data_IF_886889381771
#
_entry.id   IF_886889381771
#
_cell.length_a   1.000
_cell.length_b   1.000
_cell.length_c   1.000
_cell.angle_alpha   90.00
_cell.angle_beta   90.00
_cell.angle_gamma   90.00
#
_symmetry.space_group_name_H-M   'P 1'
#
loop_
_entity.id
_entity.type
_entity.pdbx_description
1 polymer ?
#
# COMPACT_ATOMS: atom_id res chain seq x y z
N UNK A 1 15.56 6.79 8.16
CA UNK A 1 14.91 6.54 6.83
C UNK A 1 15.66 5.44 6.39
N UNK A 2 17.43 5.76 5.86
CA UNK A 2 18.01 5.05 5.18
C UNK A 2 18.04 3.49 5.81
N UNK A 3 18.35 3.24 6.63
CA UNK A 3 17.83 2.03 7.59
C UNK A 3 17.08 1.00 6.86
N UNK A 4 15.77 1.73 6.07
CA UNK A 4 15.04 0.82 5.56
C UNK A 4 14.74 0.50 3.83
N UNK A 5 15.78 1.41 3.69
CA UNK A 5 16.47 1.44 2.06
C UNK A 5 16.40 0.10 1.35
N UNK A 6 17.16 -0.99 2.03
CA UNK A 6 17.10 -2.39 1.86
C UNK A 6 15.63 -3.50 1.25
N UNK A 7 14.58 -2.49 2.01
CA UNK A 7 13.37 -3.38 2.16
C UNK A 7 12.97 -2.24 0.88
N UNK A 8 12.98 -1.18 1.01
CA UNK A 8 12.26 -0.49 0.02
C UNK A 8 12.20 -0.57 -1.31
N UNK A 9 13.64 -1.06 -1.75
CA UNK A 9 14.57 -1.66 -3.42
C UNK A 9 13.70 -3.01 -3.20
N UNK A 10 13.15 -3.69 -2.55
CA UNK A 10 12.57 -4.95 -3.10
C UNK A 10 11.00 -4.66 -3.23
N UNK A 11 10.61 -3.50 -3.06
CA UNK A 11 9.29 -2.53 -3.10
C UNK A 11 8.82 -2.53 -4.81
N UNK A 12 7.89 -3.38 -5.17
CA UNK A 12 7.52 -3.22 -6.93
C UNK A 12 7.43 -1.91 -6.93
N UNK A 13 6.73 -0.98 -5.75
CA UNK A 13 6.46 0.46 -5.89
C UNK A 13 7.70 1.51 -6.36
N UNK A 14 8.84 0.92 -5.88
CA UNK A 14 10.47 1.72 -5.89
C UNK A 14 11.42 1.03 -6.81
N UNK A 15 10.73 0.28 -7.73
CA UNK A 15 11.49 -1.15 -8.65
C UNK A 15 12.64 0.39 -9.88
N UNK A 16 13.73 0.35 -9.82
CA UNK A 16 14.17 1.36 -10.87
C UNK A 16 14.63 2.39 -9.79
N UNK A 17 14.27 2.86 -8.97
CA UNK A 17 14.50 4.44 -8.16
C UNK A 17 15.55 3.88 -7.02
N UNK A 18 17.08 4.44 -7.24
CA UNK A 18 17.93 4.82 -6.77
C UNK A 18 18.06 5.56 -5.42
N UNK A 19 19.26 5.43 -4.82
CA UNK A 19 19.11 5.42 -3.21
C UNK A 19 18.69 7.23 -3.18
N UNK A 20 19.40 8.26 -3.99
CA UNK A 20 19.45 9.65 -4.60
C UNK A 20 17.89 9.81 -4.50
N UNK A 21 17.26 8.95 -5.75
CA UNK A 21 15.99 9.30 -6.21
C UNK A 21 15.07 9.45 -5.17
N UNK A 22 15.35 8.03 -4.16
CA UNK A 22 14.81 7.71 -3.42
C UNK A 22 14.37 8.57 -1.98
N UNK A 23 15.56 9.44 -1.64
CA UNK A 23 15.30 9.85 -0.63
C UNK A 23 14.82 11.32 -1.31
N UNK A 24 14.85 11.24 -1.94
CA UNK A 24 13.92 12.85 -2.40
C UNK A 24 12.60 12.75 -2.76
N UNK A 25 12.54 11.19 -2.93
CA UNK A 25 10.94 10.85 -3.28
C UNK A 25 10.24 10.83 -1.93
N UNK A 26 10.66 10.27 -0.97
CA UNK A 26 10.06 9.75 0.20
C UNK A 26 9.63 11.47 1.02
N UNK A 27 10.40 12.33 0.98
CA UNK A 27 10.43 13.98 1.18
C UNK A 27 9.03 14.36 0.81
N UNK A 28 9.62 14.32 -0.89
CA UNK A 28 8.11 14.55 -1.35
C UNK A 28 6.24 13.79 -1.05
N UNK A 29 6.77 12.64 -0.92
CA UNK A 29 5.74 12.10 -0.73
C UNK A 29 4.83 11.90 0.92
N UNK A 30 5.92 12.95 2.04
CA UNK A 30 5.23 13.09 3.27
C UNK A 30 5.52 11.36 3.50
N UNK A 31 6.80 10.50 3.32
CA UNK A 31 6.78 9.07 4.57
C UNK A 31 7.12 9.36 5.51
N UNK A 32 5.86 8.89 6.42
CA UNK A 32 6.04 8.73 7.71
C UNK A 32 6.20 7.02 7.89
N UNK A 33 6.99 6.70 9.29
CA UNK A 33 6.96 5.76 9.46
C UNK A 33 6.02 5.27 11.39
N UNK A 34 5.48 4.41 11.22
CA UNK A 34 4.81 4.14 12.22
C UNK A 34 5.21 2.43 12.48
N UNK A 35 5.16 2.23 13.63
CA UNK A 35 5.01 0.85 14.36
C UNK A 35 3.52 0.56 15.21
N UNK A 36 2.99 -0.47 14.82
CA UNK A 36 1.98 -1.05 15.75
C UNK A 36 2.03 -2.64 16.38
N UNK A 37 1.58 -2.73 17.48
CA UNK A 37 1.68 -4.07 17.96
C UNK A 37 0.70 -5.10 17.72
N UNK A 38 0.98 -6.44 17.98
CA UNK A 38 0.18 -7.50 17.33
C UNK A 38 -0.95 -7.36 18.07
N UNK A 39 -1.97 -7.85 16.97
CA UNK A 39 -3.26 -7.81 17.30
C UNK A 39 -4.00 -6.16 17.20
N UNK A 40 -3.03 -5.01 16.90
CA UNK A 40 -3.53 -3.83 16.98
C UNK A 40 -4.25 -3.67 15.19
N UNK A 41 -5.53 -2.56 15.40
CA UNK A 41 -6.12 -2.20 13.56
C UNK A 41 -5.21 -1.16 13.29
N UNK A 42 -4.41 -1.28 12.01
CA UNK A 42 -3.97 -0.12 11.53
C UNK A 42 -4.72 1.06 10.57
N UNK A 43 -5.84 0.37 9.47
CA UNK A 43 -7.11 0.60 9.46
C UNK A 43 -7.87 0.40 9.27
N UNK A 44 -9.54 1.03 9.56
CA UNK A 44 -10.54 0.35 9.83
C UNK A 44 -11.47 0.73 8.52
N UNK A 45 -11.98 -0.25 8.29
CA UNK A 45 -13.52 -0.49 6.96
C UNK A 45 -14.73 0.99 7.54
N UNK A 46 -14.77 1.57 6.70
CA UNK A 46 -15.52 3.09 6.86
C UNK A 46 -14.88 4.52 6.57
N UNK A 47 -13.36 3.44 6.83
CA UNK A 47 -12.81 4.97 7.00
C UNK A 47 -12.53 5.66 5.47
N UNK A 48 -12.06 6.69 4.98
CA UNK A 48 -11.08 7.15 3.90
C UNK A 48 -9.67 7.22 4.13
N UNK A 49 -9.09 7.02 3.44
CA UNK A 49 -7.38 6.82 2.96
C UNK A 49 -6.64 7.92 2.42
N UNK A 50 -6.02 8.69 2.61
CA UNK A 50 -5.07 9.09 1.35
C UNK A 50 -3.60 8.44 1.51
N UNK A 51 -3.34 7.84 2.16
CA UNK A 51 -1.86 7.33 1.98
C UNK A 51 -1.96 5.63 1.86
N UNK A 52 -1.00 5.49 1.30
CA UNK A 52 -0.59 4.17 0.61
C UNK A 52 0.00 3.06 1.98
N UNK A 53 0.12 2.50 2.42
CA UNK A 53 0.85 1.46 3.53
C UNK A 53 1.82 0.76 2.80
N UNK A 54 3.39 1.11 3.34
CA UNK A 54 4.26 -0.01 2.52
C UNK A 54 4.71 -1.08 4.26
N UNK A 55 4.89 -2.10 4.19
CA UNK A 55 4.97 -2.74 5.23
C UNK A 55 6.82 -2.76 5.22
N UNK A 56 7.55 -2.13 5.76
CA UNK A 56 8.86 -2.50 6.04
C UNK A 56 9.32 -4.03 6.81
N UNK A 57 8.53 -4.17 7.99
CA UNK A 57 8.97 -5.27 8.86
C UNK A 57 8.16 -5.70 9.34
N UNK A 58 7.59 -7.11 10.27
CA UNK A 58 6.24 -7.96 10.14
C UNK A 58 5.12 -8.10 9.09
N UNK A 59 4.00 -8.34 9.73
CA UNK A 59 3.09 -8.61 8.33
C UNK A 59 1.85 -7.68 9.31
N UNK A 60 0.70 -7.78 8.03
CA UNK A 60 -0.65 -7.34 8.33
C UNK A 60 -1.62 -8.41 7.70
N UNK A 61 -2.69 -8.54 7.81
CA UNK A 61 -3.63 -9.17 7.38
C UNK A 61 -4.80 -7.93 7.07
N UNK A 62 -5.45 -8.35 5.78
CA UNK A 62 -6.26 -7.60 5.58
C UNK A 62 -7.39 -8.04 5.45
N UNK A 63 -8.32 -7.98 6.43
CA UNK A 63 -9.41 -9.02 6.93
C UNK A 63 -11.31 -7.73 6.40
N UNK A 64 -11.87 -8.44 6.21
CA UNK A 64 -13.19 -8.21 5.75
C UNK A 64 -14.28 -8.98 6.92
N UNK A 65 -15.34 -7.98 7.06
CA UNK A 65 -15.94 -8.33 8.47
C UNK A 65 -17.41 -7.84 7.80
N UNK A 66 -18.68 -9.27 7.60
CA UNK A 66 -19.96 -8.76 7.04
C UNK A 66 -20.97 -8.35 8.58
N UNK A 67 -22.01 -7.68 7.95
CA UNK A 67 -23.30 -7.32 9.10
C UNK A 67 -23.03 -8.66 10.21
N UNK A 68 -22.69 -9.33 10.57
CA UNK A 68 -23.21 -10.84 11.31
C UNK A 68 -21.88 -11.25 12.21
N UNK A 69 -21.08 -10.28 11.67
CA UNK A 69 -19.38 -10.18 12.23
C UNK A 69 -18.70 -11.59 11.88
N UNK A 70 -18.95 -12.26 11.07
CA UNK A 70 -17.96 -12.70 10.67
C UNK A 70 -16.82 -12.40 9.73
N UNK A 71 -15.91 -12.91 10.07
CA UNK A 71 -14.38 -12.31 9.71
C UNK A 71 -13.90 -13.46 8.67
N UNK A 72 -13.47 -12.35 7.66
CA UNK A 72 -12.66 -13.14 6.61
C UNK A 72 -11.73 -12.56 6.24
N UNK A 73 -10.32 -13.57 6.04
CA UNK A 73 -8.91 -13.07 6.15
C UNK A 73 -9.00 -12.91 4.16
N UNK A 74 -8.59 -11.46 4.35
CA UNK A 74 -8.81 -11.91 2.59
C UNK A 74 -7.23 -11.67 1.97
N UNK A 75 -6.42 -11.36 2.72
CA UNK A 75 -4.79 -11.48 2.04
C UNK A 75 -4.22 -10.97 3.52
N UNK A 76 -2.59 -11.53 3.33
CA UNK A 76 -1.65 -11.22 3.98
C UNK A 76 -0.58 -10.51 3.34
N UNK A 77 -0.37 -9.02 4.23
CA UNK A 77 0.73 -8.18 3.77
C UNK A 77 2.12 -8.18 4.05
N UNK A 78 3.18 -8.50 3.38
CA UNK A 78 4.65 -8.74 4.17
C UNK A 78 5.73 -7.49 4.14
N UNK A 79 6.62 -7.66 4.20
CA UNK A 79 7.96 -6.77 4.05
C UNK A 79 7.76 -6.46 2.43
N UNK A 80 7.71 -5.00 2.22
CA UNK A 80 8.24 -4.49 0.58
C UNK A 80 6.42 -4.48 0.21
N UNK A 81 5.91 -5.44 0.85
CA UNK A 81 4.55 -4.88 -0.23
C UNK A 81 3.31 -3.89 0.48
N UNK A 82 2.51 -3.95 -0.58
CA UNK A 82 1.68 -2.54 0.07
C UNK A 82 0.48 -2.43 0.19
N UNK A 83 -0.38 -1.69 0.63
CA UNK A 83 -1.69 -2.16 1.47
C UNK A 83 -2.93 -0.61 1.15
N UNK A 84 -3.87 -1.06 0.64
CA UNK A 84 -4.65 0.55 0.44
C UNK A 84 -4.41 1.27 -0.47
N UNK A 85 -3.47 0.83 -1.67
CA UNK A 85 -3.12 1.97 -2.52
C UNK A 85 -4.71 2.01 -3.73
N UNK A 86 -5.37 0.71 -3.18
CA UNK A 86 -6.75 1.16 -4.65
C UNK A 86 -7.37 2.43 -3.68
N UNK A 87 -7.43 2.41 -2.95
CA UNK A 87 -8.29 3.35 -2.20
C UNK A 87 -8.13 4.78 -1.94
N UNK A 88 -6.48 4.90 -1.34
CA UNK A 88 -5.35 6.56 -1.73
C UNK A 88 -5.65 6.68 -3.23
N UNK A 89 -5.53 6.08 -3.87
CA UNK A 89 -5.52 6.77 -5.66
C UNK A 89 -6.87 6.77 -6.13
N UNK A 90 -8.43 6.58 -5.28
CA UNK A 90 -9.35 7.02 -5.95
C UNK A 90 -10.25 7.79 -4.98
N UNK A 91 -10.42 9.02 -5.38
CA UNK A 91 -10.66 10.26 -4.27
C UNK A 91 -12.18 9.69 -3.77
N UNK A 92 -12.69 10.38 -2.38
CA UNK A 92 -13.73 9.82 -1.74
C UNK A 92 -14.54 8.05 -1.59
N UNK A 93 -13.09 6.93 -2.12
CA UNK A 93 -13.12 6.05 -1.86
C UNK A 93 -13.77 6.06 -0.95
N UNK A 94 -14.10 4.74 0.25
CA UNK A 94 -14.09 4.32 1.45
C UNK A 94 -13.63 2.77 1.91
N UNK A 95 -13.05 2.92 2.92
CA UNK A 95 -12.37 1.61 2.75
C UNK A 95 -13.86 0.29 2.96
N UNK A 96 -13.66 -0.57 2.10
CA UNK A 96 -14.15 -1.79 2.53
C UNK A 96 -13.95 -3.31 3.44
N UNK A 97 -12.42 -2.96 3.85
CA UNK A 97 -11.76 -3.75 4.64
C UNK A 97 -11.36 -2.91 5.73
N UNK A 98 -10.62 -3.76 6.41
CA UNK A 98 -9.38 -3.40 7.98
C UNK A 98 -8.35 -4.15 8.12
N UNK A 99 -7.02 -3.02 8.10
CA UNK A 99 -6.22 -4.01 8.26
C UNK A 99 -5.51 -3.84 9.57
N UNK A 100 -4.91 -5.05 9.66
CA UNK A 100 -4.59 -5.72 11.11
C UNK A 100 -3.28 -6.38 11.08
N UNK A 101 -2.56 -5.73 12.47
CA UNK A 101 -0.76 -6.34 12.61
C UNK A 101 -1.14 -7.87 12.94
N UNK A 102 -0.54 -8.92 12.10
CA UNK A 102 -0.63 -9.94 12.47
C UNK A 102 0.47 -10.23 13.67
N UNK A 103 1.51 -9.54 13.28
CA UNK A 103 2.32 -9.57 14.12
C UNK A 103 3.15 -8.07 14.60
N UNK A 104 3.96 -7.92 15.43
CA UNK A 104 4.34 -6.40 15.72
C UNK A 104 4.90 -5.97 14.26
N UNK A 105 4.13 -4.62 13.39
CA UNK A 105 4.53 -4.51 12.52
C UNK A 105 5.16 -2.80 11.98
N UNK A 106 6.31 -2.64 11.31
CA UNK A 106 6.98 -1.16 10.50
C UNK A 106 6.13 -0.76 9.97
N UNK A 107 5.24 -0.05 9.78
CA UNK A 107 4.81 0.48 7.74
C UNK A 107 5.49 2.14 7.91
N UNK A 108 5.78 2.14 6.59
CA UNK A 108 5.45 3.39 6.35
C UNK A 108 4.33 4.00 5.16
N UNK A 109 4.01 5.19 5.49
CA UNK A 109 2.36 5.76 5.00
C UNK A 109 3.03 6.73 3.93
N UNK A 110 2.82 6.46 3.11
CA UNK A 110 3.09 7.53 1.61
C UNK A 110 2.14 8.56 1.39
N UNK A 111 2.16 9.71 1.19
CA UNK A 111 0.72 10.62 0.45
C UNK A 111 0.55 10.62 -1.34
N UNK A 112 0.59 9.63 -1.49
CA UNK A 112 0.58 9.53 -3.16
C UNK A 112 -0.14 10.79 -3.81
N UNK A 113 -1.45 10.86 -3.18
CA UNK A 113 -1.72 12.16 -3.99
C UNK A 113 -0.77 13.30 -4.63
N UNK A 114 0.41 13.53 -3.66
CA UNK A 114 0.94 14.78 -3.32
C UNK A 114 1.66 14.81 -4.57
N UNK A 115 2.57 12.85 -5.21
CA UNK A 115 2.92 12.88 -6.70
C UNK A 115 2.07 13.48 -7.28
N UNK A 116 0.71 12.78 -7.59
CA UNK A 116 -0.08 13.52 -8.44
C UNK A 116 -0.58 14.41 -8.97
N UNK A 117 0.05 15.81 -7.94
CA UNK A 117 -1.12 17.04 -7.72
C UNK A 117 -0.04 17.83 -7.37
N UNK A 118 1.45 17.81 -7.61
CA UNK A 118 1.88 18.63 -6.67
C UNK A 118 3.55 18.52 -7.32
N UNK A 119 3.76 18.13 -8.26
CA UNK A 119 4.88 17.74 -8.89
C UNK A 119 4.71 18.81 -10.21
N UNK A 120 5.35 20.04 -10.61
CA UNK A 120 5.27 20.42 -11.79
C UNK A 120 6.51 20.21 -12.63
N UNK A 121 7.48 19.35 -11.84
CA UNK A 121 9.16 18.99 -12.58
C UNK A 121 8.74 17.75 -13.14
N UNK A 122 9.04 17.78 -14.32
CA UNK A 122 9.29 16.23 -15.07
C UNK A 122 10.62 15.67 -14.35
N UNK A 123 10.22 15.17 -13.19
CA UNK A 123 11.58 14.20 -12.78
C UNK A 123 11.44 13.05 -13.03
N UNK A 124 12.67 12.62 -13.51
CA UNK A 124 12.14 11.23 -14.33
C UNK A 124 11.73 10.07 -12.82
N UNK A 125 12.30 10.44 -11.75
CA UNK A 125 12.20 9.14 -10.60
C UNK A 125 10.15 9.22 -10.63
N UNK A 126 10.00 10.28 -10.85
CA UNK A 126 8.30 10.64 -10.27
C UNK A 126 7.68 9.75 -11.50
N UNK A 127 7.91 9.68 -12.85
CA UNK A 127 7.60 9.25 -13.90
C UNK A 127 7.60 8.11 -14.08
N UNK A 128 8.33 7.24 -13.31
CA UNK A 128 9.09 5.83 -12.96
C UNK A 128 8.18 5.13 -11.69
N UNK A 129 7.67 6.30 -10.69
CA UNK A 129 6.95 5.75 -9.61
C UNK A 129 5.83 5.58 -10.17
N UNK A 130 5.21 6.77 -10.81
CA UNK A 130 3.85 6.63 -11.34
C UNK A 130 3.59 5.48 -12.20
N UNK A 131 4.75 5.26 -13.35
CA UNK A 131 4.25 3.73 -13.67
C UNK A 131 4.08 2.58 -12.81
N UNK A 132 4.99 2.24 -11.66
CA UNK A 132 4.98 1.51 -11.03
C UNK A 132 4.16 1.19 -9.87
N UNK A 133 3.16 2.33 -9.69
CA UNK A 133 1.96 2.38 -8.96
C UNK A 133 0.99 1.89 -9.83
N UNK A 134 1.01 2.27 -11.30
CA UNK A 134 0.22 1.44 -12.21
C UNK A 134 0.24 0.47 -12.49
N UNK A 135 1.20 0.13 -12.58
CA UNK A 135 1.38 -1.53 -12.79
C UNK A 135 1.10 -2.45 -11.07
N UNK A 136 1.22 -2.17 -10.35
CA UNK A 136 1.00 -2.65 -8.95
C UNK A 136 -0.88 -2.66 -9.06
N UNK A 137 -1.55 -1.80 -9.49
CA UNK A 137 -2.92 -1.62 -9.32
C UNK A 137 -3.31 -2.59 -10.61
N UNK A 138 -2.54 -2.31 -11.48
CA UNK A 138 -3.10 -3.06 -12.97
C UNK A 138 -3.20 -4.92 -12.44
N UNK A 139 -2.16 -5.17 -11.89
CA UNK A 139 -1.85 -6.76 -11.95
C UNK A 139 -2.69 -6.80 -10.62
N UNK A 140 -2.78 -6.09 -9.06
CA UNK A 140 -3.90 -6.74 -8.29
C UNK A 140 -5.10 -6.58 -9.00
N UNK A 141 -5.55 -5.91 -9.77
CA UNK A 141 -6.64 -6.15 -10.52
C UNK A 141 -7.36 -7.52 -11.44
N UNK A 142 -5.87 -7.50 -12.19
CA UNK A 142 -5.36 -8.91 -12.61
C UNK A 142 -5.83 -10.28 -12.18
N UNK A 143 -5.34 -9.90 -11.07
CA UNK A 143 -5.31 -11.02 -10.01
C UNK A 143 -7.14 -11.36 -9.41
N UNK A 144 -7.69 -10.15 -8.87
CA UNK A 144 -9.02 -9.97 -8.33
C UNK A 144 -10.09 -10.68 -9.95
N UNK A 145 -9.63 -10.30 -10.85
CA UNK A 145 -10.29 -10.85 -12.03
C UNK A 145 -10.14 -12.40 -12.13
N UNK A 146 -9.20 -13.11 -12.33
CA UNK A 146 -8.45 -14.28 -12.24
C UNK A 146 -9.74 -14.88 -10.93
N UNK A 147 -9.68 -14.63 -9.78
CA UNK A 147 -10.40 -14.90 -8.81
C UNK A 147 -11.90 -15.28 -8.86
N UNK A 148 -12.29 -13.92 -9.37
CA UNK A 148 -13.88 -14.33 -9.89
C UNK A 148 -14.46 -14.76 -11.03
N UNK A 149 -13.24 -15.25 -12.45
CA UNK A 149 -13.69 -16.09 -13.28
C UNK A 149 -13.75 -17.17 -12.74
N UNK A 150 -12.52 -17.72 -11.47
CA UNK A 150 -12.36 -19.42 -11.04
C UNK A 150 -13.46 -20.06 -10.14
N UNK A 151 -14.19 -18.77 -9.58
CA UNK A 151 -15.52 -18.65 -8.51
C UNK A 151 -16.52 -18.98 -9.76
N UNK A 152 -16.95 -18.19 -10.55
CA UNK A 152 -17.64 -18.23 -11.75
C UNK A 152 -18.05 -20.15 -12.58
N UNK A 153 -16.73 -20.62 -12.60
CA UNK A 153 -16.47 -22.04 -13.17
C UNK A 153 -17.17 -22.67 -12.80
N UNK A 154 -16.98 -22.49 -11.26
CA UNK A 154 -18.06 -23.41 -10.34
C UNK A 154 -19.51 -23.17 -9.99
#
# INVERSE_FOLDING_TARGET
MKEFFPVLHTAALFSGISDEELAAMLSCLGARIDTFPKGSRLLRAGESVEEVGLVLAGSALIVQEDIWGNRSILSKTGPGQTFAEVFACAPGAVLNVSVEAESAVTVMFLHIRRVLSVCPSACSYHSRFIRNLLSELAEKNLRLNEKLTHISEH
#
